data_IF_128154083926
#
_entry.id   IF_128154083926
#
_cell.length_a   1.000
_cell.length_b   1.000
_cell.length_c   1.000
_cell.angle_alpha   90.00
_cell.angle_beta   90.00
_cell.angle_gamma   90.00
#
_symmetry.space_group_name_H-M   'P 1'
#
loop_
_entity.id
_entity.type
_entity.pdbx_description
1 polymer ?
#
# COMPACT_ATOMS: atom_id res chain seq x y z
N UNK A 1 8.93 -25.42 -0.63
CA UNK A 1 8.69 -24.24 -0.52
C UNK A 1 7.12 -24.28 -1.23
N UNK A 2 6.61 -23.72 0.03
CA UNK A 2 5.08 -23.61 -0.37
C UNK A 2 5.10 -22.52 -1.36
N UNK A 3 5.01 -21.95 -2.48
CA UNK A 3 4.75 -20.88 -3.42
C UNK A 3 3.19 -20.53 -2.82
N UNK A 4 3.86 -18.71 -2.11
CA UNK A 4 2.82 -18.33 -1.69
C UNK A 4 1.74 -17.77 -2.69
N UNK A 5 0.49 -18.61 -3.12
CA UNK A 5 -0.48 -17.80 -3.71
C UNK A 5 -0.40 -16.59 -3.31
N UNK A 6 -0.17 -15.38 -4.82
CA UNK A 6 -0.23 -14.09 -4.34
C UNK A 6 -1.45 -13.92 -4.58
N UNK A 7 -2.73 -13.43 -4.01
CA UNK A 7 -4.18 -13.27 -4.48
C UNK A 7 -4.29 -12.19 -4.11
N UNK A 8 -4.56 -11.33 -5.01
CA UNK A 8 -5.01 -9.84 -5.15
C UNK A 8 -6.99 -9.54 -5.53
N UNK A 9 -7.56 -9.02 -4.74
CA UNK A 9 -9.05 -8.66 -4.91
C UNK A 9 -9.16 -7.39 -5.96
N UNK A 10 -10.03 -7.31 -6.78
CA UNK A 10 -10.62 -6.13 -7.09
C UNK A 10 -11.92 -6.05 -7.02
N UNK A 11 -12.58 -4.62 -6.16
CA UNK A 11 -13.80 -4.55 -5.83
C UNK A 11 -14.00 -2.96 -6.75
N UNK A 12 -14.81 -3.26 -8.04
CA UNK A 12 -15.34 -2.45 -8.95
C UNK A 12 -16.82 -2.67 -8.83
N UNK A 13 -17.51 -1.28 -9.58
CA UNK A 13 -18.92 -1.51 -10.36
C UNK A 13 -18.52 -1.08 -11.73
N UNK A 14 -17.21 -0.70 -11.95
CA UNK A 14 -17.56 -0.08 -13.00
C UNK A 14 -16.60 -0.74 -13.98
N UNK A 15 -17.68 -1.62 -15.03
CA UNK A 15 -17.20 -2.35 -16.37
C UNK A 15 -15.72 -2.20 -16.85
N UNK A 16 -15.31 -0.78 -17.10
CA UNK A 16 -14.21 -0.06 -17.94
C UNK A 16 -12.97 -0.34 -16.91
N UNK A 17 -13.00 0.34 -15.88
CA UNK A 17 -12.09 0.29 -15.08
C UNK A 17 -11.70 -1.61 -14.35
N UNK A 18 -12.95 -2.34 -14.90
CA UNK A 18 -12.53 -3.42 -14.78
C UNK A 18 -11.89 -4.51 -15.99
N UNK A 19 -11.80 -3.87 -16.89
CA UNK A 19 -11.85 -4.18 -18.22
C UNK A 19 -10.15 -4.38 -18.47
N UNK A 20 -9.60 -2.67 -18.08
CA UNK A 20 -8.83 -2.22 -17.80
C UNK A 20 -7.70 -2.68 -16.88
N UNK A 21 -7.98 -2.66 -15.68
CA UNK A 21 -6.96 -3.77 -14.53
C UNK A 21 -6.91 -5.32 -15.08
N UNK A 22 -8.01 -5.82 -15.40
CA UNK A 22 -7.46 -7.21 -15.98
C UNK A 22 -6.62 -7.17 -17.05
N UNK A 23 -6.70 -6.40 -18.05
CA UNK A 23 -5.84 -6.20 -18.69
C UNK A 23 -4.12 -6.03 -18.18
N UNK A 24 -4.36 -5.46 -16.80
CA UNK A 24 -2.99 -5.14 -16.50
C UNK A 24 -2.06 -6.15 -15.71
N UNK A 25 -3.02 -6.55 -15.33
CA UNK A 25 -3.19 -8.49 -14.58
C UNK A 25 -2.46 -9.71 -15.72
N UNK A 26 -3.02 -9.31 -16.72
CA UNK A 26 -2.70 -10.81 -17.54
C UNK A 26 -1.06 -11.36 -17.41
N UNK A 27 0.29 -10.39 -16.96
CA UNK A 27 1.30 -10.97 -17.40
C UNK A 27 1.88 -11.23 -15.57
N UNK A 28 0.93 -10.59 -15.01
CA UNK A 28 1.77 -10.36 -13.28
C UNK A 28 1.36 -11.49 -12.36
N UNK A 29 2.03 -11.92 -11.44
CA UNK A 29 2.11 -13.25 -11.11
C UNK A 29 1.27 -13.03 -9.61
N UNK A 30 0.08 -12.85 -9.92
CA UNK A 30 -0.90 -12.68 -9.14
C UNK A 30 -2.68 -13.08 -9.11
N UNK A 31 -3.09 -13.90 -8.39
CA UNK A 31 -4.46 -14.29 -8.83
C UNK A 31 -5.41 -12.90 -8.51
N UNK A 32 -6.06 -12.59 -9.62
CA UNK A 32 -6.94 -11.24 -9.75
C UNK A 32 -8.58 -11.89 -9.43
N UNK A 33 -9.15 -12.01 -8.05
CA UNK A 33 -10.38 -11.99 -8.09
C UNK A 33 -11.10 -11.11 -7.40
N UNK A 34 -12.46 -10.99 -8.63
CA UNK A 34 -13.14 -9.80 -9.53
C UNK A 34 -14.34 -9.71 -8.33
N UNK A 35 -14.48 -8.67 -7.35
CA UNK A 35 -15.89 -8.73 -6.68
C UNK A 35 -16.43 -7.55 -6.85
N UNK A 36 -17.77 -7.42 -6.38
CA UNK A 36 -18.67 -6.33 -7.08
C UNK A 36 -19.14 -5.81 -5.41
N UNK A 37 -18.95 -6.25 -4.69
CA UNK A 37 -19.41 -5.84 -3.01
C UNK A 37 -18.44 -6.49 -2.03
N UNK A 38 -18.21 -6.26 -0.93
CA UNK A 38 -16.98 -6.73 -0.11
C UNK A 38 -17.84 -7.69 0.74
N UNK A 39 -19.19 -8.10 0.45
CA UNK A 39 -19.82 -9.42 1.23
C UNK A 39 -19.49 -10.15 0.13
N UNK A 40 -18.98 -10.22 -0.98
CA UNK A 40 -18.94 -11.46 -1.89
C UNK A 40 -17.28 -11.72 -1.40
N UNK A 41 -16.06 -11.22 -0.75
CA UNK A 41 -15.35 -11.86 -0.05
C UNK A 41 -15.35 -13.07 0.95
N UNK A 42 -14.94 -13.76 0.55
CA UNK A 42 -14.23 -15.14 1.77
C UNK A 42 -13.50 -14.27 2.81
N UNK A 43 -14.02 -14.20 4.02
CA UNK A 43 -12.99 -13.72 5.13
C UNK A 43 -12.20 -14.79 5.64
N UNK A 44 -11.85 -16.37 4.96
CA UNK A 44 -10.97 -17.07 4.99
C UNK A 44 -9.69 -16.81 4.02
N UNK A 45 -9.95 -16.08 3.17
CA UNK A 45 -8.92 -15.84 2.30
C UNK A 45 -8.04 -14.61 2.32
N UNK A 46 -6.20 -14.96 2.94
CA UNK A 46 -5.63 -13.48 3.27
C UNK A 46 -5.33 -13.03 1.56
N UNK A 47 -5.86 -12.15 1.17
CA UNK A 47 -5.05 -11.16 0.35
C UNK A 47 -4.41 -10.48 0.64
N UNK A 48 -3.22 -10.64 -0.19
CA UNK A 48 -2.05 -9.84 -0.22
C UNK A 48 -1.96 -8.26 -0.27
N UNK A 49 -3.07 -8.26 -1.67
CA UNK A 49 -3.53 -6.87 -2.28
C UNK A 49 -5.34 -6.51 -2.49
N UNK A 50 -5.83 -5.72 -2.00
CA UNK A 50 -6.90 -4.69 -2.19
C UNK A 50 -6.88 -3.99 -3.50
N UNK A 51 -7.73 -3.67 -4.77
CA UNK A 51 -7.46 -3.06 -5.47
C UNK A 51 -9.22 -2.31 -5.51
N UNK A 52 -9.55 -1.08 -4.78
CA UNK A 52 -11.05 -0.93 -4.32
C UNK A 52 -10.85 0.38 -5.21
N UNK A 53 -12.61 0.41 -5.73
CA UNK A 53 -12.91 1.77 -6.42
C UNK A 53 -13.26 2.79 -5.27
N UNK A 54 -12.82 4.00 -5.82
CA UNK A 54 -13.11 5.28 -4.96
C UNK A 54 -14.48 5.31 -4.28
N UNK A 55 -15.59 4.56 -5.16
CA UNK A 55 -16.74 4.58 -5.35
C UNK A 55 -17.21 3.92 -4.08
N UNK A 56 -16.77 2.46 -4.36
CA UNK A 56 -17.35 1.86 -3.22
C UNK A 56 -16.75 2.11 -2.04
N UNK A 57 -15.49 2.95 -1.58
CA UNK A 57 -15.13 3.11 -0.84
C UNK A 57 -15.53 4.23 -0.10
N UNK A 58 -16.10 5.37 -0.70
CA UNK A 58 -16.75 6.50 -0.39
C UNK A 58 -18.62 5.88 0.02
N UNK A 59 -18.86 4.85 -0.65
CA UNK A 59 -20.63 4.33 -0.16
C UNK A 59 -19.91 3.32 1.04
N UNK A 60 -19.28 2.77 1.27
CA UNK A 60 -19.03 1.86 2.69
C UNK A 60 -18.21 2.86 3.87
N UNK A 61 -18.82 3.10 5.01
CA UNK A 61 -18.42 3.93 5.91
C UNK A 61 -17.46 2.25 6.77
N UNK A 62 -17.47 1.39 6.73
CA UNK A 62 -16.57 -0.16 7.40
C UNK A 62 -15.99 -0.92 6.44
N UNK A 63 -15.76 -0.17 5.37
CA UNK A 63 -14.44 -1.13 4.54
C UNK A 63 -13.29 -1.55 5.10
N UNK A 64 -12.84 -2.66 6.11
CA UNK A 64 -11.73 -3.66 7.10
C UNK A 64 -10.89 -3.80 6.34
N UNK A 65 -9.83 -3.55 5.93
CA UNK A 65 -8.76 -3.87 4.90
C UNK A 65 -7.75 -4.47 6.05
N UNK A 66 -7.50 -5.91 6.20
CA UNK A 66 -6.73 -6.25 7.20
C UNK A 66 -4.78 -5.66 6.84
N UNK A 67 -4.69 -5.37 8.22
CA UNK A 67 -3.15 -4.72 8.12
C UNK A 67 -2.26 -5.03 7.54
N UNK A 68 -2.20 -6.42 7.10
CA UNK A 68 -1.15 -7.19 6.46
C UNK A 68 -1.64 -7.06 5.32
N UNK A 69 -2.49 -5.98 4.55
CA UNK A 69 -2.57 -6.11 3.11
C UNK A 69 -2.35 -4.80 2.62
N UNK A 70 -2.38 -4.70 1.65
CA UNK A 70 -1.89 -3.11 0.71
C UNK A 70 -2.79 -3.30 0.05
N UNK A 71 -3.55 -1.76 0.29
CA UNK A 71 -4.67 -1.17 0.35
C UNK A 71 -4.38 -0.35 -1.19
N UNK A 72 -4.84 -0.81 -2.72
CA UNK A 72 -4.42 0.52 -3.47
C UNK A 72 -6.16 0.74 -3.78
N UNK A 73 -6.55 2.31 -4.09
CA UNK A 73 -7.11 2.91 -4.48
C UNK A 73 -7.33 3.14 -5.95
N UNK A 74 -8.52 2.87 -6.57
CA UNK A 74 -8.94 3.33 -7.85
C UNK A 74 -9.31 4.55 -7.83
N UNK A 75 -8.79 5.33 -8.26
CA UNK A 75 -9.08 6.74 -8.27
C UNK A 75 -9.78 7.04 -9.76
N UNK A 76 -10.78 8.29 -10.11
CA UNK A 76 -11.32 8.61 -11.22
C UNK A 76 -10.86 9.99 -11.84
N UNK A 77 -9.92 10.75 -10.07
CA UNK A 77 -9.69 11.86 -10.66
C UNK A 77 -8.42 12.31 -10.05
N UNK A 78 -7.87 13.27 -10.70
CA UNK A 78 -6.49 13.60 -10.07
C UNK A 78 -6.28 15.25 -8.92
N UNK A 79 -7.66 14.99 -8.05
CA UNK A 79 -7.49 15.87 -6.76
C UNK A 79 -6.89 15.79 -5.44
N UNK A 80 -6.28 16.75 -5.32
CA UNK A 80 -5.39 16.42 -4.22
C UNK A 80 -6.14 16.49 -2.65
N UNK A 81 -7.52 16.65 -3.06
CA UNK A 81 -8.60 16.51 -2.01
C UNK A 81 -8.89 14.97 -1.98
N UNK A 82 -9.33 14.93 -2.62
CA UNK A 82 -9.83 12.86 -2.85
C UNK A 82 -8.23 12.31 -2.73
N UNK A 83 -7.43 12.39 -2.85
CA UNK A 83 -6.07 12.08 -2.59
C UNK A 83 -6.12 11.95 -1.21
N UNK A 84 -5.94 13.03 -0.51
CA UNK A 84 -5.73 13.53 0.62
C UNK A 84 -6.66 12.20 1.58
N UNK A 85 -8.10 12.17 1.37
CA UNK A 85 -9.48 11.71 1.86
C UNK A 85 -9.17 10.76 1.89
N UNK A 86 -8.81 9.89 0.10
CA UNK A 86 -8.19 8.25 0.35
C UNK A 86 -7.01 8.08 1.13
N UNK A 87 -5.91 8.65 1.35
CA UNK A 87 -4.79 8.55 2.20
C UNK A 87 -5.27 8.41 3.81
N UNK A 88 -6.56 9.13 4.17
CA UNK A 88 -6.75 8.68 5.30
C UNK A 88 -7.80 7.69 5.71
N UNK A 89 -8.01 6.93 4.38
CA UNK A 89 -8.41 5.36 4.79
C UNK A 89 -7.57 4.56 4.60
N UNK A 90 -6.26 5.04 5.28
CA UNK A 90 -5.06 4.19 5.15
C UNK A 90 -4.63 3.50 3.36
N UNK A 91 -5.12 4.47 2.62
CA UNK A 91 -4.50 3.70 1.35
C UNK A 91 -3.20 3.45 1.16
N UNK A 92 -2.75 2.42 0.64
CA UNK A 92 -0.97 2.41 0.42
C UNK A 92 -0.31 3.15 -0.50
N UNK A 93 -1.53 2.99 -1.57
CA UNK A 93 -1.63 3.68 -3.05
C UNK A 93 -2.54 4.18 -3.61
N UNK A 94 -2.36 5.35 -4.28
CA UNK A 94 -3.99 5.62 -5.10
C UNK A 94 -3.27 5.39 -6.72
N UNK A 95 -3.90 4.72 -7.44
CA UNK A 95 -3.79 4.89 -9.07
C UNK A 95 -5.37 5.40 -9.73
N UNK A 96 -4.71 6.41 -10.31
CA UNK A 96 -5.99 6.75 -11.02
C UNK A 96 -6.28 6.32 -12.43
N UNK A 97 -7.15 5.48 -12.76
CA UNK A 97 -7.69 4.91 -13.95
C UNK A 97 -8.53 5.71 -14.91
N UNK A 98 -8.08 6.00 -15.97
CA UNK A 98 -7.06 4.98 -16.82
C UNK A 98 -5.65 5.16 -16.61
N UNK A 99 -5.59 6.75 -16.78
CA UNK A 99 -4.28 7.43 -16.91
C UNK A 99 -3.07 7.03 -15.85
N UNK A 100 -3.34 6.09 -15.18
CA UNK A 100 -1.82 5.98 -14.16
C UNK A 100 -1.59 4.47 -14.42
N UNK A 101 -2.76 3.42 -15.41
CA UNK A 101 -2.68 1.67 -15.22
C UNK A 101 -1.27 1.16 -14.65
N UNK A 102 -0.46 2.23 -15.57
CA UNK A 102 1.07 1.87 -15.57
C UNK A 102 1.74 1.73 -14.26
N UNK A 103 1.28 2.78 -13.63
CA UNK A 103 1.97 2.61 -11.93
C UNK A 103 1.35 1.53 -11.23
N UNK A 104 0.31 0.83 -11.48
CA UNK A 104 -0.07 -0.34 -11.00
C UNK A 104 1.14 -1.24 -11.14
N UNK A 105 2.00 -2.01 -12.34
CA UNK A 105 2.53 -2.79 -12.25
C UNK A 105 4.13 -2.09 -11.20
N UNK A 106 4.29 -1.14 -10.93
CA UNK A 106 5.56 -0.55 -10.01
C UNK A 106 4.74 -1.05 -8.25
N UNK A 107 3.75 -1.09 -8.26
CA UNK A 107 2.92 -0.88 -6.86
C UNK A 107 3.02 -2.77 -6.70
N UNK A 108 2.42 -3.39 -7.84
CA UNK A 108 3.16 -4.73 -7.48
C UNK A 108 3.89 -5.67 -7.39
N UNK A 109 5.11 -5.10 -8.08
CA UNK A 109 6.64 -5.42 -7.74
C UNK A 109 7.21 -4.90 -6.20
N UNK A 110 6.46 -3.63 -5.81
CA UNK A 110 6.77 -3.28 -4.88
C UNK A 110 6.22 -3.84 -3.86
N UNK A 111 5.11 -4.43 -3.72
CA UNK A 111 4.32 -5.43 -2.86
C UNK A 111 4.92 -6.25 -2.88
N UNK A 112 5.33 -7.33 -4.20
CA UNK A 112 6.05 -8.84 -4.32
C UNK A 112 7.51 -8.49 -3.41
N UNK A 113 8.48 -7.37 -3.61
CA UNK A 113 9.35 -7.73 -3.16
C UNK A 113 9.08 -7.39 -1.25
N UNK A 114 8.45 -6.25 -1.52
CA UNK A 114 8.29 -6.55 0.71
C UNK A 114 7.02 -7.59 1.15
N UNK A 115 6.84 -8.41 0.30
CA UNK A 115 6.04 -9.63 0.90
C UNK A 115 7.04 -10.51 1.08
N UNK A 116 7.80 -11.04 -0.12
CA UNK A 116 8.80 -11.93 0.33
C UNK A 116 10.11 -11.42 1.62
N UNK A 117 10.02 -10.18 1.43
CA UNK A 117 11.19 -9.93 2.65
C UNK A 117 10.43 -9.92 4.14
N UNK A 118 9.21 -9.47 4.33
CA UNK A 118 8.69 -10.01 5.83
C UNK A 118 8.18 -11.21 5.70
N UNK A 119 8.04 -12.35 4.41
CA UNK A 119 7.76 -13.85 4.91
C UNK A 119 9.37 -14.46 5.53
N UNK A 120 10.52 -13.98 4.92
CA UNK A 120 12.02 -14.05 5.39
C UNK A 120 12.35 -12.85 6.56
N UNK A 121 11.14 -12.30 7.09
CA UNK A 121 11.58 -11.72 8.69
C UNK A 121 10.38 -12.24 9.35
N UNK A 122 9.26 -12.61 9.13
CA UNK A 122 8.29 -13.86 9.86
C UNK A 122 9.28 -15.18 10.60
N UNK A 123 10.37 -15.68 9.97
CA UNK A 123 11.13 -17.03 10.29
C UNK A 123 12.36 -16.28 11.11
N UNK A 124 12.46 -15.03 11.35
CA UNK A 124 13.38 -14.63 12.31
C UNK A 124 12.77 -14.08 13.69
N UNK A 125 11.67 -14.00 13.21
CA UNK A 125 10.77 -12.94 14.53
C UNK A 125 9.96 -14.12 15.77
N UNK A 126 10.00 -15.51 15.05
CA UNK A 126 9.78 -16.08 16.40
C UNK A 126 11.18 -16.55 17.28
N UNK A 127 12.68 -15.57 16.86
CA UNK A 127 13.55 -15.87 18.00
C UNK A 127 13.31 -14.28 18.57
N UNK A 128 12.69 -13.51 18.39
CA UNK A 128 12.93 -12.13 18.85
C UNK A 128 11.35 -11.79 19.63
N UNK A 129 11.02 -12.86 20.45
CA UNK A 129 10.34 -12.47 21.42
C UNK A 129 10.74 -11.20 22.44
N UNK A 130 10.26 -9.70 22.11
CA UNK A 130 10.01 -8.58 22.64
C UNK A 130 10.74 -7.13 21.72
N UNK A 131 9.83 -6.36 20.99
CA UNK A 131 10.30 -5.52 21.38
C UNK A 131 9.43 -4.40 20.37
N UNK A 132 8.34 -3.91 20.74
CA UNK A 132 7.41 -2.42 21.12
C UNK A 132 7.15 -1.52 19.26
N UNK A 133 6.62 -1.84 18.99
CA UNK A 133 6.08 -1.14 17.84
C UNK A 133 6.73 0.47 17.35
N UNK A 134 7.27 0.93 16.14
CA UNK A 134 7.08 2.07 16.26
C UNK A 134 7.59 2.12 14.68
N UNK A 135 6.38 3.04 13.94
CA UNK A 135 6.01 3.72 12.51
C UNK A 135 7.03 3.62 11.87
N UNK A 136 7.36 3.18 10.65
CA UNK A 136 8.48 3.56 9.72
C UNK A 136 8.04 4.77 9.23
N UNK A 137 7.75 5.83 9.39
CA UNK A 137 8.25 7.01 8.74
C UNK A 137 8.87 7.22 7.92
N UNK A 138 8.80 6.68 6.85
CA UNK A 138 9.85 7.27 5.38
C UNK A 138 10.18 8.30 4.58
N UNK A 139 10.75 9.40 5.22
CA UNK A 139 11.59 10.70 4.63
C UNK A 139 10.71 11.82 4.70
N UNK A 140 11.44 13.01 5.31
CA UNK A 140 10.89 14.30 5.21
C UNK A 140 11.95 15.00 4.50
N UNK A 141 11.45 14.94 3.20
CA UNK A 141 12.50 16.22 1.98
C UNK A 141 11.95 17.54 2.57
N UNK A 142 13.36 17.83 2.98
CA UNK A 142 12.97 19.39 3.76
C UNK A 142 13.96 19.73 2.00
N UNK A 143 13.51 20.31 1.18
CA UNK A 143 13.82 21.50 0.36
C UNK A 143 13.77 22.69 0.92
N UNK A 144 14.40 23.00 1.40
CA UNK A 144 15.49 24.69 1.88
C UNK A 144 16.84 24.54 2.16
N UNK A 145 17.76 25.62 1.76
CA UNK A 145 19.23 25.63 2.19
C UNK A 145 19.16 26.16 3.12
N UNK A 146 20.32 25.80 3.77
CA UNK A 146 20.97 26.77 5.25
C UNK A 146 21.80 25.73 5.50
N UNK A 147 23.30 26.39 5.15
CA UNK A 147 24.64 26.13 5.60
C UNK A 147 24.94 27.22 7.02
N UNK A 148 24.95 25.80 7.91
CA UNK A 148 25.26 26.83 9.08
C UNK A 148 26.51 25.97 9.68
N UNK A 149 27.49 26.50 9.79
CA UNK A 149 29.21 25.91 10.41
C UNK A 149 29.14 25.48 11.07
N UNK A 150 29.89 24.01 11.51
CA UNK A 150 29.81 23.84 12.60
C UNK A 150 30.97 24.69 13.46
N UNK A 151 30.31 25.07 14.78
CA UNK A 151 31.60 25.94 15.46
C UNK A 151 31.57 24.87 17.01
N UNK A 152 32.44 24.11 16.79
CA UNK A 152 33.23 23.30 18.01
C UNK A 152 32.57 24.10 19.48
N UNK A 153 32.07 23.13 20.44
CA UNK A 153 32.58 23.91 22.03
C UNK A 153 33.96 23.64 22.78
N UNK A 154 34.31 25.13 22.81
CA UNK A 154 35.20 25.22 23.57
C UNK A 154 34.92 25.08 25.18
N UNK A 155 35.73 24.47 25.56
CA UNK A 155 35.75 23.72 26.87
C UNK A 155 36.33 25.19 28.25
N UNK A 156 35.24 25.32 28.64
CA UNK A 156 35.99 26.63 29.81
C UNK A 156 36.15 25.87 30.98
N UNK A 157 37.63 25.85 31.85
CA UNK A 157 38.47 25.56 32.56
C UNK A 157 37.27 26.33 33.60
N UNK A 158 37.63 25.60 34.45
CA UNK A 158 37.13 26.23 35.96
C UNK A 158 38.52 25.67 36.95
N UNK A 159 39.12 26.78 37.19
CA UNK A 159 39.88 26.71 38.34
C UNK A 159 39.96 28.73 38.59
#
# INVERSE_FOLDING_TARGET
MEVIKKTAVLLTHNNETRDEILKAFENEPFDLIVATSANELDGQQNYLLYLIDQDIIDATEELLVPTHAYLVVLAHDKSFESARRLMKKRAYDIVVVPEEISQLHEVMQTVEVSAVQSAAMIDRDHLASGMVGGGRVLGFYSAKGGRVRQQSPRSSLST
#
